data_IF_788201553069
#
_entry.id   IF_788201553069
#
_cell.length_a   1.000
_cell.length_b   1.000
_cell.length_c   1.000
_cell.angle_alpha   90.00
_cell.angle_beta   90.00
_cell.angle_gamma   90.00
#
_symmetry.space_group_name_H-M   'P 1'
#
loop_
_entity.id
_entity.type
_entity.pdbx_description
1 polymer ?
#
# COMPACT_ATOMS: atom_id res chain seq x y z
N UNK A 1 -8.04 -4.46 -0.13
CA UNK A 1 -6.95 -3.93 -0.52
C UNK A 1 -5.98 -5.08 -1.29
N UNK A 2 -4.87 -4.92 -2.42
CA UNK A 2 -4.25 -6.38 -2.82
C UNK A 2 -2.93 -6.00 -2.89
N UNK A 3 -1.84 -7.13 -2.51
CA UNK A 3 -0.68 -7.15 -2.43
C UNK A 3 -0.24 -7.38 -3.94
N UNK A 4 0.28 -6.79 -4.73
CA UNK A 4 1.11 -7.37 -6.20
C UNK A 4 2.31 -7.94 -5.80
N UNK A 5 2.28 -9.27 -5.59
CA UNK A 5 3.62 -10.06 -5.45
C UNK A 5 3.79 -9.67 -3.85
N UNK A 6 5.00 -8.65 -3.61
CA UNK A 6 5.21 -8.36 -2.17
C UNK A 6 5.30 -6.66 -2.09
N UNK A 7 4.62 -6.38 -3.08
CA UNK A 7 4.33 -5.01 -3.13
C UNK A 7 2.90 -4.29 -2.66
N UNK A 8 2.79 -3.43 -1.89
CA UNK A 8 0.99 -2.85 -1.51
C UNK A 8 1.23 -1.24 -2.06
N UNK A 9 0.24 -1.13 -3.11
CA UNK A 9 0.25 0.24 -2.88
C UNK A 9 -0.57 1.14 -2.57
N UNK A 10 -0.76 2.16 -2.04
CA UNK A 10 -1.94 2.83 -0.74
C UNK A 10 -1.82 4.07 -0.95
N UNK A 11 -2.69 5.10 -0.92
CA UNK A 11 -2.68 6.83 -0.42
C UNK A 11 -2.18 6.86 0.76
N UNK A 12 -1.96 7.85 1.34
CA UNK A 12 -1.57 8.70 2.40
C UNK A 12 -2.51 8.01 3.92
N UNK A 13 -3.80 8.51 3.20
CA UNK A 13 -5.03 7.88 4.74
C UNK A 13 -4.64 6.39 4.83
N UNK A 14 -4.51 5.69 4.07
CA UNK A 14 -4.77 4.00 3.88
C UNK A 14 -2.83 3.95 4.12
N UNK A 15 -1.94 4.57 4.22
CA UNK A 15 -0.75 4.48 5.09
C UNK A 15 -1.13 4.67 6.40
N UNK A 16 -1.56 5.08 6.87
CA UNK A 16 -1.68 6.16 8.51
C UNK A 16 -2.48 4.47 9.08
N UNK A 17 -3.73 3.88 8.76
CA UNK A 17 -4.70 2.67 8.62
C UNK A 17 -3.14 1.40 8.71
N UNK A 18 -2.51 1.32 7.79
CA UNK A 18 -1.97 0.26 7.59
C UNK A 18 -0.65 0.29 8.79
N UNK A 19 0.37 1.39 9.23
CA UNK A 19 0.98 1.15 9.59
C UNK A 19 0.59 0.83 11.53
N UNK A 20 -0.75 1.23 11.86
CA UNK A 20 -1.35 0.86 12.81
C UNK A 20 -1.43 -0.74 13.04
N UNK A 21 -2.04 -0.96 12.09
CA UNK A 21 -1.72 -2.34 11.22
C UNK A 21 -0.28 -3.15 11.54
N UNK A 22 0.46 -2.52 10.75
CA UNK A 22 1.60 -3.35 10.84
C UNK A 22 2.33 -3.65 12.44
N UNK A 23 1.87 -2.86 13.06
CA UNK A 23 2.35 -2.44 14.61
C UNK A 23 1.88 -4.13 15.16
N UNK A 24 0.47 -4.26 14.90
CA UNK A 24 -0.12 -5.05 15.69
C UNK A 24 0.39 -6.51 15.02
N UNK A 25 1.03 -6.44 13.93
CA UNK A 25 1.76 -7.99 12.66
C UNK A 25 3.34 -7.90 13.72
N UNK A 26 3.28 -7.30 14.60
CA UNK A 26 5.15 -7.28 14.34
C UNK A 26 5.89 -6.94 13.35
N UNK A 27 5.12 -6.68 12.66
CA UNK A 27 6.56 -6.35 10.90
C UNK A 27 7.07 -5.25 11.19
N UNK A 28 8.57 -5.93 10.58
CA UNK A 28 9.14 -5.14 10.15
C UNK A 28 9.14 -4.83 8.33
N UNK A 29 8.65 -3.70 7.89
CA UNK A 29 8.72 -2.75 6.97
C UNK A 29 8.61 -1.51 6.37
N UNK A 30 9.12 -1.77 4.87
CA UNK A 30 9.83 -0.43 4.40
C UNK A 30 9.05 0.03 3.70
N UNK A 31 8.79 1.62 3.71
CA UNK A 31 7.86 2.60 2.77
C UNK A 31 8.54 3.00 2.23
N UNK A 32 8.04 3.05 0.65
CA UNK A 32 8.86 3.66 -0.30
C UNK A 32 7.53 4.74 -1.01
N UNK A 33 8.19 6.54 -1.27
CA UNK A 33 7.16 7.15 -2.20
C UNK A 33 7.23 6.57 -3.49
N UNK A 34 6.06 6.15 -3.80
CA UNK A 34 5.99 5.94 -5.56
C UNK A 34 5.50 6.96 -6.03
N UNK A 35 5.90 7.64 -6.39
CA UNK A 35 5.01 8.73 -7.75
C UNK A 35 4.56 8.00 -9.04
N UNK A 36 3.39 7.39 -8.88
CA UNK A 36 2.82 7.11 -9.93
C UNK A 36 2.71 8.31 -10.70
N UNK A 37 3.53 8.62 -12.38
CA UNK A 37 2.79 9.66 -12.86
C UNK A 37 1.41 9.55 -13.56
N UNK A 38 1.13 10.41 -13.89
CA UNK A 38 0.12 10.90 -15.08
C UNK A 38 -1.22 9.53 -14.97
N UNK A 39 -2.59 10.34 -14.23
CA UNK A 39 -3.77 9.15 -14.20
C UNK A 39 -4.48 9.19 -15.67
N UNK A 40 -4.65 7.81 -15.59
CA UNK A 40 -4.89 7.45 -16.69
C UNK A 40 -5.97 8.24 -17.38
N UNK A 41 -5.83 9.12 -18.91
CA UNK A 41 -6.97 10.31 -19.02
C UNK A 41 -8.40 10.38 -19.26
N UNK A 42 -9.19 9.32 -18.76
CA UNK A 42 -10.19 8.81 -18.94
C UNK A 42 -11.06 9.80 -17.26
N UNK A 43 -10.08 10.21 -16.70
CA UNK A 43 -10.96 10.75 -14.89
C UNK A 43 -10.21 12.09 -14.70
N UNK A 44 -10.75 13.24 -14.93
CA UNK A 44 -10.64 14.17 -14.34
C UNK A 44 -9.27 15.23 -14.53
N UNK A 45 -9.98 16.42 -14.93
CA UNK A 45 -9.01 17.51 -15.07
C UNK A 45 -7.11 18.19 -14.48
N UNK A 46 -6.76 17.98 -15.32
CA UNK A 46 -5.27 18.63 -14.70
C UNK A 46 -4.56 17.75 -13.70
N UNK A 47 -3.47 17.15 -14.49
CA UNK A 47 -2.32 16.18 -13.73
C UNK A 47 -2.19 16.47 -12.11
N UNK A 48 -3.32 15.64 -11.54
CA UNK A 48 -3.16 15.36 -9.84
C UNK A 48 -2.04 14.78 -10.10
N UNK A 49 -0.62 15.37 -9.63
CA UNK A 49 0.16 14.06 -9.45
C UNK A 49 -0.56 13.11 -7.41
N UNK A 50 -0.76 12.34 -7.76
CA UNK A 50 -1.12 11.41 -6.51
C UNK A 50 0.08 10.59 -5.78
N UNK A 51 0.27 11.43 -4.77
CA UNK A 51 1.73 10.61 -4.05
C UNK A 51 0.56 9.34 -3.62
N UNK A 52 1.05 8.30 -3.96
CA UNK A 52 1.12 6.97 -3.71
C UNK A 52 2.33 6.68 -2.60
N UNK A 53 2.12 5.67 -1.28
CA UNK A 53 3.15 4.97 -0.92
C UNK A 53 3.33 3.69 -1.45
N UNK A 54 4.45 2.97 -1.54
CA UNK A 54 4.82 1.34 -1.90
C UNK A 54 5.05 0.82 -0.57
N UNK A 55 4.83 0.11 0.34
CA UNK A 55 5.28 -0.80 1.17
C UNK A 55 5.72 -2.12 0.34
N UNK A 56 6.44 -2.22 0.84
CA UNK A 56 7.62 -3.41 0.45
C UNK A 56 7.78 -4.19 1.45
N UNK A 57 7.34 -5.67 1.44
CA UNK A 57 7.11 -6.28 2.14
C UNK A 57 8.28 -7.74 2.43
N UNK A 58 8.91 -8.28 2.95
CA UNK A 58 10.33 -8.66 2.87
C UNK A 58 10.20 -10.04 2.47
N UNK A 59 9.29 -11.08 3.00
CA UNK A 59 8.99 -12.21 2.88
C UNK A 59 7.79 -12.55 1.98
N UNK A 60 7.61 -13.51 1.32
CA UNK A 60 6.37 -14.67 0.93
C UNK A 60 5.43 -14.82 2.11
N UNK A 61 5.66 -15.14 3.11
CA UNK A 61 4.92 -15.21 4.45
C UNK A 61 4.51 -13.95 4.88
N UNK A 62 5.22 -12.99 5.14
CA UNK A 62 5.14 -11.59 5.36
C UNK A 62 3.79 -10.91 4.45
N UNK A 63 3.83 -11.10 3.06
CA UNK A 63 2.56 -10.60 2.41
C UNK A 63 1.81 -11.70 2.45
N UNK A 64 1.38 -13.08 2.27
CA UNK A 64 0.54 -13.70 3.03
C UNK A 64 -0.27 -13.40 4.17
N UNK A 65 0.20 -12.95 5.28
CA UNK A 65 -0.26 -12.64 6.70
C UNK A 65 -0.41 -11.12 6.23
N UNK A 66 0.03 -10.22 5.42
CA UNK A 66 -0.65 -8.80 5.50
C UNK A 66 -1.76 -8.85 4.61
N UNK A 67 -2.04 -9.64 3.18
CA UNK A 67 -2.83 -9.68 2.52
C UNK A 67 -4.47 -10.55 3.43
N UNK A 68 -3.73 -11.59 4.86
CA UNK A 68 -5.10 -11.79 5.70
C UNK A 68 -5.44 -10.85 6.20
N UNK A 69 -4.43 -10.18 6.84
CA UNK A 69 -4.94 -8.92 7.84
C UNK A 69 -5.63 -7.63 7.02
N UNK A 70 -5.64 -7.42 5.89
CA UNK A 70 -5.99 -6.48 4.86
C UNK A 70 -7.78 -6.96 4.79
N UNK A 71 -7.88 -8.29 4.48
CA UNK A 71 -8.80 -9.36 4.14
C UNK A 71 -9.91 -9.34 5.19
N UNK A 72 -9.48 -9.20 6.71
CA UNK A 72 -10.14 -9.80 7.74
C UNK A 72 -11.13 -7.58 7.78
N UNK A 73 -10.25 -6.85 7.57
CA UNK A 73 -11.28 -5.61 7.87
C UNK A 73 -12.04 -5.14 6.46
N UNK A 74 -11.76 -5.40 5.52
CA UNK A 74 -12.36 -5.34 3.98
C UNK A 74 -13.86 -5.93 4.07
#
# INVERSE_FOLDING_TARGET
>A
MKLNGRALLVSDAQRSQIEEGLASLKMAVKWSVSVRGVAPEKYLPEQATVAAWALIVSTAADADRLQAWLDDRN
#
